data_IF_751728771091
#
_entry.id   IF_751728771091
#
_cell.length_a   1.000
_cell.length_b   1.000
_cell.length_c   1.000
_cell.angle_alpha   90.00
_cell.angle_beta   90.00
_cell.angle_gamma   90.00
#
_symmetry.space_group_name_H-M   'P 1'
#
loop_
_entity.id
_entity.type
_entity.pdbx_description
1 polymer ?
#
# COMPACT_ATOMS: atom_id res chain seq x y z
N UNK A 1 31.13 23.41 -10.25
CA UNK A 1 30.55 22.31 -9.07
C UNK A 1 29.69 22.79 -8.21
N UNK A 2 29.41 24.02 -7.26
CA UNK A 2 28.17 23.69 -6.47
C UNK A 2 26.64 23.59 -7.21
N UNK A 3 25.96 23.61 -8.54
CA UNK A 3 24.95 23.78 -9.16
C UNK A 3 25.44 22.18 -9.59
N UNK A 4 26.25 21.28 -9.85
CA UNK A 4 26.22 19.96 -10.05
C UNK A 4 25.78 19.38 -9.14
N UNK A 5 26.14 19.44 -7.40
CA UNK A 5 25.53 19.17 -6.77
C UNK A 5 24.30 18.77 -6.10
N UNK A 6 23.66 20.43 -6.50
CA UNK A 6 22.04 20.90 -6.55
C UNK A 6 21.64 19.31 -7.19
N UNK A 7 22.04 19.53 -9.03
CA UNK A 7 21.24 18.51 -9.71
C UNK A 7 21.35 16.96 -9.49
N UNK A 8 22.36 16.50 -8.41
CA UNK A 8 22.61 15.44 -8.05
C UNK A 8 21.77 15.27 -6.97
N UNK A 9 21.79 16.37 -5.70
CA UNK A 9 20.27 15.84 -4.87
C UNK A 9 18.94 15.64 -5.35
N UNK A 10 18.58 16.40 -6.51
CA UNK A 10 16.93 16.66 -6.90
C UNK A 10 16.70 14.73 -7.58
N UNK A 11 17.66 14.32 -7.58
CA UNK A 11 17.95 12.93 -8.86
C UNK A 11 17.60 11.91 -7.49
N UNK A 12 18.14 11.55 -6.45
CA UNK A 12 17.66 10.68 -5.12
C UNK A 12 16.34 11.12 -4.83
N UNK A 13 15.49 12.61 -4.66
CA UNK A 13 14.47 12.85 -4.34
C UNK A 13 12.88 11.68 -5.01
N UNK A 14 12.99 10.26 -5.50
CA UNK A 14 12.03 9.92 -6.63
C UNK A 14 12.82 8.43 -6.08
N UNK A 15 13.80 7.67 -5.17
CA UNK A 15 13.79 6.60 -4.88
C UNK A 15 13.03 5.85 -4.60
N UNK A 16 12.98 4.10 -5.45
CA UNK A 16 11.96 3.32 -4.85
C UNK A 16 12.41 2.71 -3.55
N UNK A 17 10.72 2.94 -3.14
CA UNK A 17 10.69 2.85 -1.14
C UNK A 17 10.69 0.88 -1.21
N UNK A 18 11.42 0.51 -0.24
CA UNK A 18 10.94 -1.05 -0.14
C UNK A 18 9.73 -1.37 0.43
N UNK A 19 9.02 -2.15 0.00
CA UNK A 19 7.69 -2.17 0.95
C UNK A 19 7.96 -3.17 1.87
N UNK A 20 7.66 -2.65 3.43
CA UNK A 20 6.86 -3.30 4.50
C UNK A 20 6.08 -4.04 4.76
N UNK A 21 6.52 -5.65 4.96
CA UNK A 21 5.24 -6.95 5.25
C UNK A 21 4.25 -6.18 6.03
N UNK A 22 3.16 -6.00 5.59
CA UNK A 22 1.88 -5.33 6.09
C UNK A 22 1.08 -6.99 7.08
N UNK A 23 1.15 -6.38 7.89
CA UNK A 23 -0.04 -7.25 9.04
C UNK A 23 -0.83 -6.66 9.48
N UNK A 24 -2.20 -7.04 9.57
CA UNK A 24 -3.09 -6.57 10.03
C UNK A 24 -3.32 -5.77 11.57
N UNK A 25 -2.63 -6.98 12.63
CA UNK A 25 -2.58 -6.81 13.94
C UNK A 25 -1.17 -5.89 13.79
N UNK A 26 -0.29 -5.63 13.00
CA UNK A 26 0.72 -4.21 13.52
C UNK A 26 -0.33 -3.15 13.34
N UNK A 27 -0.88 -2.59 12.29
CA UNK A 27 -1.53 -1.57 12.16
C UNK A 27 -2.33 -1.35 13.42
N UNK A 28 -2.78 -1.70 14.32
CA UNK A 28 -3.35 -1.19 15.45
C UNK A 28 -5.39 -1.52 15.52
N UNK A 29 -5.61 -1.81 15.97
CA UNK A 29 -7.51 -1.71 16.25
C UNK A 29 -8.23 -0.30 17.29
N UNK A 30 -8.57 0.82 16.62
CA UNK A 30 -8.58 1.98 17.79
C UNK A 30 -10.46 1.67 17.54
N UNK A 31 -11.06 1.06 17.32
CA UNK A 31 -12.27 1.20 17.27
C UNK A 31 -12.79 -0.41 17.23
N UNK A 32 -14.12 -0.58 17.79
CA UNK A 32 -14.89 -1.54 17.50
C UNK A 32 -16.03 -1.90 18.06
N UNK A 33 -16.76 -2.92 17.03
CA UNK A 33 -18.18 -3.02 16.77
C UNK A 33 -18.83 -4.27 16.99
N UNK A 34 -20.01 -4.32 17.36
CA UNK A 34 -20.55 -5.47 17.52
C UNK A 34 -21.52 -5.58 15.96
N UNK A 35 -21.24 -6.35 15.36
CA UNK A 35 -21.81 -6.40 13.76
C UNK A 35 -23.12 -7.74 13.51
N UNK A 36 -22.98 -8.84 14.57
CA UNK A 36 -24.47 -9.87 14.98
C UNK A 36 -24.05 -10.65 15.91
N UNK A 37 -25.11 -10.99 16.29
CA UNK A 37 -24.90 -11.58 18.02
C UNK A 37 -23.91 -12.69 18.09
N UNK A 38 -22.99 -12.19 18.54
CA UNK A 38 -21.52 -13.50 19.09
C UNK A 38 -20.84 -13.23 18.26
N UNK A 39 -20.58 -11.86 16.93
CA UNK A 39 -19.66 -11.49 16.24
C UNK A 39 -19.18 -10.16 16.33
N UNK A 40 -18.06 -9.51 16.82
CA UNK A 40 -17.47 -8.74 17.19
C UNK A 40 -16.71 -8.10 15.68
N UNK A 41 -16.40 -6.96 15.32
CA UNK A 41 -14.86 -6.74 14.57
C UNK A 41 -14.18 -5.37 15.17
N UNK A 42 -13.10 -5.62 15.54
CA UNK A 42 -12.38 -4.39 15.57
C UNK A 42 -11.85 -4.00 14.42
N UNK A 43 -11.15 -2.65 14.22
CA UNK A 43 -11.09 -1.83 12.93
C UNK A 43 -9.86 -0.92 13.40
N UNK A 44 -8.84 -0.42 12.32
CA UNK A 44 -8.18 0.28 12.34
C UNK A 44 -7.96 1.13 11.23
N UNK A 45 -7.96 2.65 11.13
CA UNK A 45 -7.74 3.37 9.70
C UNK A 45 -6.71 3.43 9.49
N UNK A 46 -5.70 3.73 8.23
CA UNK A 46 -4.50 3.55 7.83
C UNK A 46 -3.36 2.83 7.72
N UNK A 47 -3.77 1.78 7.74
CA UNK A 47 -3.26 0.70 8.11
C UNK A 47 -1.82 0.45 6.62
N UNK A 48 -1.65 1.42 5.61
CA UNK A 48 -0.59 1.28 4.62
C UNK A 48 0.59 2.60 5.57
N UNK A 49 -0.25 3.83 6.46
CA UNK A 49 0.82 4.47 6.85
C UNK A 49 1.36 3.90 8.24
N UNK A 50 0.73 3.46 8.88
CA UNK A 50 0.81 2.44 10.14
C UNK A 50 2.10 1.28 10.05
N UNK A 51 1.81 0.64 8.73
CA UNK A 51 2.87 0.02 8.54
C UNK A 51 4.41 0.45 7.87
N UNK A 52 4.30 1.87 7.90
CA UNK A 52 5.44 2.75 7.28
C UNK A 52 5.73 2.53 5.95
N UNK A 53 4.26 2.38 4.81
CA UNK A 53 4.54 2.14 3.90
C UNK A 53 4.10 3.32 2.76
N UNK A 54 4.83 4.55 3.16
CA UNK A 54 4.68 6.11 3.08
C UNK A 54 4.25 5.88 1.39
N UNK A 55 5.35 5.57 0.59
CA UNK A 55 4.77 5.82 -0.63
C UNK A 55 3.65 5.03 -1.30
N UNK A 56 2.99 3.98 -0.71
CA UNK A 56 1.71 3.02 -1.14
C UNK A 56 0.76 4.39 -0.37
N UNK A 57 0.85 4.57 0.85
CA UNK A 57 0.20 5.63 1.65
C UNK A 57 -0.49 6.88 0.73
N UNK A 58 0.85 7.43 0.53
CA UNK A 58 0.71 8.60 -0.40
C UNK A 58 -0.62 8.70 -1.63
N UNK A 59 -0.10 7.30 -2.38
CA UNK A 59 -1.14 7.03 -3.79
C UNK A 59 -2.50 6.57 -3.06
N UNK A 60 -2.60 6.15 -2.00
CA UNK A 60 -3.96 5.27 -1.48
C UNK A 60 -4.46 6.95 -1.44
N UNK A 61 -4.05 8.12 -0.73
CA UNK A 61 -5.02 9.40 -0.49
C UNK A 61 -5.02 10.04 -2.20
N UNK A 62 -4.03 10.09 -2.54
CA UNK A 62 -4.28 10.61 -4.14
C UNK A 62 -4.96 10.23 -5.15
N UNK A 63 -5.08 8.73 -4.69
CA UNK A 63 -6.46 7.73 -5.09
C UNK A 63 -8.13 8.16 -4.35
N UNK A 64 -8.30 8.41 -3.39
CA UNK A 64 -9.06 8.49 -2.72
C UNK A 64 -9.70 7.01 -2.37
N UNK A 65 -8.54 6.45 -1.82
CA UNK A 65 -8.82 5.40 -1.68
C UNK A 65 -7.95 5.00 0.06
N UNK A 66 -8.64 4.30 0.79
CA UNK A 66 -8.28 3.73 2.05
C UNK A 66 -8.18 2.22 2.91
N UNK A 67 -7.21 1.97 3.31
CA UNK A 67 -6.97 0.99 3.87
C UNK A 67 -7.46 0.58 5.16
N UNK A 68 -8.44 -0.23 5.36
CA UNK A 68 -8.81 -0.36 6.78
C UNK A 68 -8.29 -2.03 7.06
N UNK A 69 -7.41 -1.82 8.31
CA UNK A 69 -7.06 -2.87 9.43
C UNK A 69 -8.39 -3.18 10.16
N UNK A 70 -8.73 -4.91 9.96
CA UNK A 70 -9.77 -5.38 10.66
C UNK A 70 -9.78 -7.14 11.42
N UNK A 71 -10.17 -7.18 12.21
CA UNK A 71 -10.19 -8.04 13.26
C UNK A 71 -11.39 -8.86 13.62
N UNK A 72 -12.24 -9.52 12.92
CA UNK A 72 -13.17 -10.35 13.32
C UNK A 72 -13.20 -11.56 13.68
N UNK A 73 -13.73 -11.42 15.16
CA UNK A 73 -13.85 -12.73 16.21
C UNK A 73 -15.95 -12.98 15.91
N UNK A 74 -15.53 -14.47 15.82
CA UNK A 74 -17.05 -14.99 15.02
C UNK A 74 -16.74 -16.04 16.94
N UNK A 75 -17.96 -15.52 17.74
CA UNK A 75 -18.19 -16.63 18.86
C UNK A 75 -19.35 -17.17 18.40
N UNK A 76 -20.15 -16.98 16.98
CA UNK A 76 -21.36 -17.81 16.89
C UNK A 76 -20.83 -19.42 16.72
N UNK A 77 -21.86 -20.17 16.04
CA UNK A 77 -22.19 -21.63 16.23
C UNK A 77 -21.77 -21.53 14.17
N UNK A 78 -21.95 -20.90 13.44
CA UNK A 78 -21.91 -20.65 12.28
C UNK A 78 -20.46 -20.11 11.50
N UNK A 79 -20.37 -21.02 10.70
CA UNK A 79 -19.17 -20.42 9.63
C UNK A 79 -19.62 -19.23 9.11
N UNK A 80 -18.66 -17.91 9.18
CA UNK A 80 -19.20 -16.52 8.32
C UNK A 80 -18.46 -16.51 7.02
N UNK A 81 -18.83 -15.87 6.17
CA UNK A 81 -18.65 -16.01 4.86
C UNK A 81 -18.80 -14.42 4.83
N UNK A 82 -17.66 -13.57 4.56
CA UNK A 82 -17.52 -12.15 4.40
C UNK A 82 -17.90 -11.62 2.41
N UNK A 83 -19.04 -11.33 2.16
CA UNK A 83 -19.10 -10.86 0.44
C UNK A 83 -19.10 -9.30 1.21
N UNK A 84 -19.14 -8.70 -0.45
CA UNK A 84 -19.29 -7.00 -0.65
C UNK A 84 -21.54 -6.73 -0.38
N UNK A 85 -21.75 -8.14 -0.88
CA UNK A 85 -23.46 -8.07 -0.56
C UNK A 85 -23.59 -7.79 0.52
N UNK A 86 -23.47 -8.37 1.17
CA UNK A 86 -23.36 -9.29 3.21
C UNK A 86 -23.11 -8.27 4.01
N UNK A 87 -21.89 -7.74 3.81
CA UNK A 87 -21.44 -6.30 4.54
C UNK A 87 -21.55 -5.17 4.29
N UNK A 88 -22.27 -4.24 4.72
CA UNK A 88 -22.59 -2.64 4.94
C UNK A 88 -21.58 -2.23 6.24
N UNK A 89 -20.87 -1.07 4.82
CA UNK A 89 -20.36 0.04 6.34
C UNK A 89 -21.05 1.17 5.99
N UNK A 90 -21.26 2.07 7.40
CA UNK A 90 -21.77 3.15 7.13
C UNK A 90 -21.14 4.11 8.08
N UNK A 91 -20.93 5.23 7.76
CA UNK A 91 -20.49 6.89 8.91
C UNK A 91 -21.64 6.46 9.92
N UNK A 92 -21.33 7.09 11.17
CA UNK A 92 -22.35 7.44 12.20
C UNK A 92 -23.61 8.15 11.95
N UNK A 93 -23.37 9.31 11.00
CA UNK A 93 -24.35 9.87 10.13
C UNK A 93 -25.44 8.96 8.92
N UNK A 94 -25.41 7.69 9.13
CA UNK A 94 -25.94 7.00 8.22
C UNK A 94 -25.67 6.55 6.58
N UNK A 95 -24.38 7.34 6.00
CA UNK A 95 -23.76 7.47 5.01
C UNK A 95 -23.56 6.37 4.69
N UNK A 96 -23.59 5.32 3.64
CA UNK A 96 -22.97 4.31 3.14
C UNK A 96 -21.58 4.86 2.52
N UNK A 97 -20.69 3.67 2.80
CA UNK A 97 -18.84 3.90 2.74
C UNK A 97 -19.15 2.87 1.04
N UNK A 98 -18.93 3.15 0.14
CA UNK A 98 -18.25 2.21 -1.02
C UNK A 98 -17.18 1.40 -0.40
N UNK A 99 -17.63 -0.17 -0.61
CA UNK A 99 -16.63 -1.14 -0.35
C UNK A 99 -15.73 -1.74 -2.19
N UNK A 100 -14.21 -1.84 -2.24
CA UNK A 100 -13.71 -2.51 -2.93
C UNK A 100 -13.81 -3.74 -2.61
N UNK A 101 -14.25 -4.41 -3.51
CA UNK A 101 -13.93 -6.23 -3.33
C UNK A 101 -12.99 -6.66 -4.05
N UNK A 102 -12.05 -5.66 -5.02
CA UNK A 102 -11.28 -5.87 -6.19
C UNK A 102 -9.88 -5.51 -5.37
N UNK A 103 -9.23 -6.56 -4.93
CA UNK A 103 -7.78 -6.77 -4.89
C UNK A 103 -6.68 -5.95 -5.28
N UNK A 104 -6.96 -6.56 -6.89
CA UNK A 104 -5.98 -6.43 -7.94
C UNK A 104 -6.52 -4.71 -8.46
N UNK A 105 -7.47 -4.62 -8.27
CA UNK A 105 -7.49 -3.21 -8.89
C UNK A 105 -6.68 -2.43 -8.41
N UNK A 106 -7.26 -2.16 -7.10
CA UNK A 106 -6.30 -1.38 -5.45
C UNK A 106 -4.53 -2.02 -5.84
N UNK A 107 -4.30 -2.47 -5.98
CA UNK A 107 -3.13 -2.79 -6.20
C UNK A 107 -2.80 -2.02 -7.31
N UNK A 108 -3.29 -2.15 -8.44
CA UNK A 108 -3.30 -1.24 -9.54
C UNK A 108 -2.46 -0.04 -9.56
N UNK A 109 -3.85 0.71 -8.97
CA UNK A 109 -4.20 2.03 -8.85
C UNK A 109 -2.87 2.41 -7.56
N UNK A 110 -2.34 1.79 -6.37
CA UNK A 110 -1.26 2.16 -5.89
C UNK A 110 0.28 1.67 -5.80
N UNK A 111 0.19 1.04 -6.66
CA UNK A 111 1.30 0.00 -7.16
C UNK A 111 2.68 1.14 -7.38
N UNK A 112 4.12 1.25 -7.39
CA UNK A 112 4.90 2.07 -7.78
C UNK A 112 5.13 1.36 -9.40
N UNK A 113 5.51 3.36 -10.24
CA UNK A 113 5.53 2.70 -11.20
C UNK A 113 7.38 2.48 -11.66
N UNK A 114 7.54 0.97 -11.92
CA UNK A 114 8.92 0.74 -11.80
C UNK A 114 9.41 0.98 -12.62
N UNK A 115 8.81 1.05 -13.77
CA UNK A 115 9.24 1.44 -15.24
C UNK A 115 10.11 2.60 -15.15
N UNK A 116 9.40 3.60 -14.75
CA UNK A 116 10.22 4.56 -14.77
C UNK A 116 11.52 4.87 -14.13
N UNK A 117 11.57 3.59 -13.18
CA UNK A 117 13.41 4.36 -12.69
C UNK A 117 14.25 3.35 -13.75
N UNK A 118 13.48 3.19 -14.94
CA UNK A 118 14.57 2.62 -16.12
C UNK A 118 15.23 3.94 -16.80
N UNK A 119 14.13 4.74 -16.72
CA UNK A 119 14.11 5.80 -17.49
C UNK A 119 15.38 6.84 -16.89
N UNK A 120 15.42 7.05 -15.61
CA UNK A 120 16.71 7.44 -14.78
C UNK A 120 17.83 6.35 -14.81
N UNK A 121 17.67 5.58 -15.35
CA UNK A 121 19.27 4.93 -15.70
C UNK A 121 19.73 5.27 -16.80
N UNK A 122 18.72 5.54 -17.94
CA UNK A 122 19.33 5.88 -18.92
C UNK A 122 19.81 7.39 -18.86
N UNK A 123 19.71 8.39 -18.09
CA UNK A 123 19.85 9.51 -17.78
C UNK A 123 21.14 9.50 -17.07
N UNK A 124 21.04 8.83 -16.07
CA UNK A 124 22.39 8.69 -15.12
C UNK A 124 23.93 8.22 -15.57
N UNK A 125 24.35 8.12 -16.96
CA UNK A 125 25.50 8.26 -17.43
C UNK A 125 25.86 9.45 -16.87
N UNK A 126 26.59 9.97 -16.20
CA UNK A 126 27.50 11.27 -16.13
C UNK A 126 28.25 10.67 -16.78
N UNK A 127 28.44 11.54 -17.95
CA UNK A 127 29.74 12.23 -19.29
C UNK A 127 30.43 13.39 -18.53
N UNK A 128 32.08 12.82 -17.80
CA UNK A 128 32.88 13.44 -17.64
C UNK A 128 33.73 13.67 -18.64
N UNK A 129 34.06 15.56 -18.94
CA UNK A 129 35.08 16.05 -19.72
C UNK A 129 36.27 16.38 -18.77
N UNK A 130 37.28 15.50 -19.14
CA UNK A 130 38.26 15.66 -18.64
C UNK A 130 39.09 16.68 -20.04
N UNK A 131 39.85 17.55 -19.62
CA UNK A 131 40.93 18.05 -20.72
C UNK A 131 42.37 17.87 -20.07
N UNK A 132 42.92 16.96 -20.67
CA UNK A 132 43.86 16.96 -20.32
C UNK A 132 45.08 16.94 -21.62
N UNK A 133 46.15 18.45 -21.72
CA UNK A 133 46.86 17.99 -23.02
C UNK A 133 46.42 17.83 -24.67
N UNK A 134 44.99 18.90 -24.94
CA UNK A 134 44.51 18.90 -25.75
C UNK A 134 43.80 17.69 -26.30
N UNK A 135 43.64 16.41 -25.19
CA UNK A 135 42.86 15.10 -25.84
C UNK A 135 41.53 15.76 -24.56
N UNK A 136 40.41 15.10 -25.46
CA UNK A 136 39.42 15.46 -24.73
C UNK A 136 38.98 13.62 -24.28
N UNK A 137 38.57 13.13 -22.97
CA UNK A 137 38.32 11.48 -22.63
C UNK A 137 36.99 12.17 -22.23
N UNK A 138 35.91 11.20 -22.87
CA UNK A 138 34.81 10.92 -22.25
C UNK A 138 34.82 9.76 -21.65
N UNK A 139 34.65 10.21 -20.53
CA UNK A 139 34.32 9.22 -19.02
C UNK A 139 32.94 8.82 -18.84
N UNK A 140 32.30 7.55 -19.49
CA UNK A 140 31.34 7.08 -18.56
C UNK A 140 30.77 6.47 -17.66
N UNK A 141 30.21 7.27 -16.77
CA UNK A 141 30.32 6.52 -15.18
C UNK A 141 28.60 5.94 -15.49
N UNK A 142 28.76 4.69 -14.90
CA UNK A 142 27.83 4.12 -14.79
C UNK A 142 26.59 3.57 -13.73
N UNK A 143 27.16 5.02 -12.45
CA UNK A 143 26.63 4.50 -11.33
C UNK A 143 25.19 4.69 -11.32
N UNK A 144 24.72 6.05 -12.28
CA UNK A 144 22.68 5.87 -13.14
C UNK A 144 22.59 5.02 -13.21
N UNK A 145 23.30 4.03 -14.35
CA UNK A 145 22.73 2.90 -14.62
C UNK A 145 22.06 1.52 -13.10
N UNK A 146 22.91 1.59 -12.32
CA UNK A 146 23.28 0.66 -11.05
C UNK A 146 21.75 0.93 -9.90
N UNK A 147 21.79 2.16 -10.15
CA UNK A 147 20.29 3.24 -9.19
C UNK A 147 19.47 2.98 -10.02
N UNK A 148 19.33 2.94 -10.94
CA UNK A 148 18.03 2.77 -11.90
C UNK A 148 17.87 1.12 -11.70
N UNK A 149 18.44 -0.18 -12.15
CA UNK A 149 18.39 -0.93 -11.78
C UNK A 149 17.84 -1.07 -10.43
N UNK A 150 18.11 -1.13 -9.62
CA UNK A 150 18.03 -1.16 -8.05
C UNK A 150 16.78 -0.61 -7.56
N UNK A 151 16.67 0.43 -8.23
CA UNK A 151 15.29 0.52 -7.77
C UNK A 151 14.08 0.18 -8.93
N UNK A 152 14.15 0.09 -9.63
CA UNK A 152 12.83 -0.89 -10.69
C UNK A 152 13.53 -2.25 -9.54
N UNK A 153 13.92 -2.66 -9.08
CA UNK A 153 14.11 -4.33 -8.46
C UNK A 153 13.43 -3.93 -7.15
N UNK A 154 13.76 -3.02 -6.68
CA UNK A 154 13.04 -2.43 -5.45
C UNK A 154 11.43 -2.20 -5.34
N UNK A 155 11.13 -1.75 -6.66
CA UNK A 155 9.53 -1.56 -7.08
C UNK A 155 8.82 -2.49 -7.35
N UNK A 156 9.69 -3.46 -8.07
CA UNK A 156 8.98 -4.46 -8.47
C UNK A 156 8.70 -5.57 -7.66
N UNK A 157 9.17 -5.78 -6.72
CA UNK A 157 9.37 -6.62 -5.38
C UNK A 157 8.67 -6.16 -4.53
N UNK A 158 8.80 -4.91 -4.46
CA UNK A 158 7.59 -4.50 -3.29
C UNK A 158 6.10 -4.19 -4.28
N UNK A 159 5.51 -3.95 -5.29
CA UNK A 159 4.29 -4.16 -5.75
C UNK A 159 3.78 -5.83 -5.72
N UNK A 160 4.98 -6.97 -5.60
CA UNK A 160 4.98 -7.95 -5.65
C UNK A 160 4.46 -8.58 -4.22
N UNK A 161 4.72 -7.90 -3.34
CA UNK A 161 4.42 -8.41 -1.96
C UNK A 161 3.54 -7.65 -1.22
N UNK A 162 3.25 -6.34 -1.49
CA UNK A 162 1.80 -6.06 -1.50
C UNK A 162 0.85 -6.46 -2.32
N UNK A 163 0.74 -7.26 -3.55
CA UNK A 163 -0.47 -7.82 -3.72
C UNK A 163 -0.42 -9.21 -3.20
N UNK A 164 1.02 -10.14 -2.54
CA UNK A 164 0.75 -10.65 -2.19
C UNK A 164 -0.01 -10.51 -0.49
N UNK A 165 0.44 -9.78 0.37
CA UNK A 165 -0.35 -9.47 1.13
C UNK A 165 -1.82 -8.69 1.22
N UNK A 166 -2.14 -8.56 0.26
CA UNK A 166 -3.43 -7.99 -0.49
C UNK A 166 -4.36 -9.22 -0.22
N UNK A 167 -3.61 -10.27 -1.32
CA UNK A 167 -4.42 -11.61 -1.78
C UNK A 167 -4.64 -12.29 -0.37
N UNK A 168 -3.40 -12.25 1.21
CA UNK A 168 -3.63 -12.70 2.07
C UNK A 168 -4.34 -12.31 2.96
N UNK A 169 -4.79 -11.27 2.99
CA UNK A 169 -5.51 -10.45 4.44
C UNK A 169 -6.75 -10.39 3.47
N UNK A 170 -7.18 -10.04 2.46
CA UNK A 170 -8.71 -9.84 1.66
C UNK A 170 -9.64 -10.75 2.50
N UNK A 171 -10.58 -9.53 3.56
CA UNK A 171 -11.69 -10.29 4.00
C UNK A 171 -12.48 -10.73 3.38
N UNK A 172 -12.64 -10.16 2.24
CA UNK A 172 -13.87 -10.90 1.09
C UNK A 172 -13.48 -12.63 0.84
N UNK A 173 -14.40 -13.01 0.23
CA UNK A 173 -14.31 -14.59 0.48
C UNK A 173 -13.52 -15.63 1.51
N UNK A 174 -13.39 -14.99 2.49
CA UNK A 174 -12.56 -15.83 3.63
C UNK A 174 -13.75 -16.78 4.48
N UNK A 175 -13.67 -18.04 4.66
CA UNK A 175 -13.95 -18.54 5.29
C UNK A 175 -13.74 -18.40 7.12
N UNK A 176 -14.61 -17.97 8.00
CA UNK A 176 -14.29 -17.68 9.48
C UNK A 176 -15.08 -18.87 10.39
N UNK A 177 -14.38 -19.70 10.59
CA UNK A 177 -15.29 -20.84 11.43
C UNK A 177 -15.56 -20.50 12.71
N UNK A 178 -16.15 -20.76 12.99
CA UNK A 178 -16.86 -21.13 14.65
C UNK A 178 -15.65 -20.72 15.91
N UNK A 179 -15.84 -20.19 16.61
CA UNK A 179 -14.66 -19.46 17.66
C UNK A 179 -13.63 -19.55 17.14
N UNK A 180 -13.22 -18.77 16.28
CA UNK A 180 -11.73 -18.27 15.59
C UNK A 180 -12.33 -16.64 15.41
N UNK A 181 -11.00 -15.78 15.56
CA UNK A 181 -10.71 -14.92 15.13
C UNK A 181 -10.02 -15.05 13.44
N UNK A 182 -9.93 -13.67 12.29
CA UNK A 182 -9.56 -13.65 11.39
C UNK A 182 -9.22 -12.17 11.33
N UNK A 183 -7.66 -11.82 11.01
CA UNK A 183 -7.35 -10.66 10.80
C UNK A 183 -6.98 -10.49 9.55
N UNK A 184 -7.83 -9.38 8.64
CA UNK A 184 -7.66 -9.00 7.53
C UNK A 184 -7.36 -7.56 7.35
N UNK A 185 -7.58 -7.29 6.32
CA UNK A 185 -8.25 -5.82 5.30
C UNK A 185 -9.49 -5.62 4.86
N UNK A 186 -9.86 -4.72 4.36
CA UNK A 186 -10.81 -3.82 3.64
C UNK A 186 -10.40 -2.80 3.15
N UNK A 187 -11.26 -2.68 1.64
CA UNK A 187 -10.53 -1.37 0.98
C UNK A 187 -11.49 -0.81 0.65
N UNK A 188 -11.51 0.62 1.22
CA UNK A 188 -12.64 1.75 0.99
C UNK A 188 -12.02 2.36 -0.25
N UNK A 189 -13.35 2.47 -1.58
CA UNK A 189 -13.30 2.97 -2.33
C UNK A 189 -13.51 4.65 -2.62
N UNK A 190 -13.06 5.39 -0.90
CA UNK A 190 -13.06 6.59 -0.93
C UNK A 190 -12.23 6.98 1.03
N UNK A 191 -11.20 7.90 0.78
CA UNK A 191 -10.77 8.10 1.96
C UNK A 191 -11.56 9.03 2.99
N UNK A 192 -11.80 8.47 4.02
CA UNK A 192 -12.18 8.87 5.39
C UNK A 192 -11.50 9.52 6.56
N UNK A 193 -12.27 10.26 7.17
CA UNK A 193 -11.17 10.78 8.00
C UNK A 193 -11.86 9.47 9.65
N UNK A 194 -10.70 9.75 9.96
CA UNK A 194 -10.59 8.39 11.49
C UNK A 194 -12.03 8.91 12.52
N UNK A 195 -12.73 7.90 12.30
CA UNK A 195 -14.23 7.91 13.02
C UNK A 195 -14.98 6.95 12.88
N UNK A 196 -16.28 6.92 14.12
CA UNK A 196 -16.72 5.35 14.32
C UNK A 196 -17.47 5.24 12.82
N UNK A 197 -17.24 3.90 12.79
CA UNK A 197 -18.16 3.83 11.62
C UNK A 197 -18.99 2.06 11.93
N UNK A 198 -20.26 2.30 11.78
CA UNK A 198 -21.19 1.19 11.62
C UNK A 198 -21.20 0.05 10.65
N UNK A 199 -20.58 -0.81 11.11
CA UNK A 199 -21.18 -2.16 9.93
C UNK A 199 -21.85 -3.08 10.49
N UNK A 200 -22.90 -3.43 9.28
CA UNK A 200 -23.61 -4.78 9.79
C UNK A 200 -23.50 -6.35 8.54
N UNK A 201 -23.55 -7.19 9.16
CA UNK A 201 -23.57 -8.41 8.46
C UNK A 201 -25.24 -9.37 8.36
N UNK A 202 -25.78 -9.31 7.12
CA UNK A 202 -27.07 -9.47 7.11
C UNK A 202 -26.66 -11.56 6.58
#
# INVERSE_FOLDING_TARGET
MKKLLILSLLIFTGCATRFIKMEPELSGYSHQNEISKNVTIKYGFDAMSKSRNTIYDYKEDRKNLQLLSVRISNESKDTLVFTKENLNIKTLLGTPINILNDEEFYVDKIKQRAGWYMLYSLFGFMVGWTSDNDRYRITVNPIGALIGVYNLALGVHGNMRLKKSMKKYNLFNQRIAPNTTFDGFIILGENIEEQKLNFKYK
#
